data_IF_509933673277
#
_entry.id   IF_509933673277
#
_cell.length_a   1.000
_cell.length_b   1.000
_cell.length_c   1.000
_cell.angle_alpha   90.00
_cell.angle_beta   90.00
_cell.angle_gamma   90.00
#
_symmetry.space_group_name_H-M   'P 1'
#
loop_
_entity.id
_entity.type
_entity.pdbx_description
1 polymer ?
#
# COMPACT_ATOMS: atom_id res chain seq x y z
N UNK A 1 -2.90 3.98 3.90
CA UNK A 1 -4.46 4.80 3.66
C UNK A 1 -4.67 4.75 2.15
N UNK A 2 -5.92 4.47 1.90
CA UNK A 2 -6.58 4.68 0.63
C UNK A 2 -6.45 6.07 0.66
N UNK A 3 -5.71 6.86 -0.54
CA UNK A 3 -5.94 8.22 -1.03
C UNK A 3 -7.23 8.33 -1.93
N UNK A 4 -7.51 7.84 -2.36
CA UNK A 4 -9.00 7.41 -3.38
C UNK A 4 -10.12 7.66 -2.84
N UNK A 5 -10.08 7.22 -1.54
CA UNK A 5 -11.38 7.31 -0.56
C UNK A 5 -11.65 8.44 0.22
N UNK A 6 -10.82 9.68 0.04
CA UNK A 6 -10.85 11.03 0.78
C UNK A 6 -10.33 11.92 -0.37
N UNK A 7 -10.88 12.60 -0.42
CA UNK A 7 -10.61 14.29 -1.68
C UNK A 7 -9.47 14.78 -0.90
N UNK A 8 -9.06 15.67 -2.20
CA UNK A 8 -7.81 16.51 -1.76
C UNK A 8 -7.61 16.99 -0.59
N UNK A 9 -8.45 17.95 -0.58
CA UNK A 9 -8.15 18.96 0.72
C UNK A 9 -8.57 17.97 2.19
N UNK A 10 -9.71 16.78 1.90
CA UNK A 10 -9.57 15.84 3.11
C UNK A 10 -7.93 15.27 3.46
N UNK A 11 -7.15 15.10 2.17
CA UNK A 11 -6.06 14.69 2.29
C UNK A 11 -5.15 15.29 3.05
N UNK A 12 -4.71 16.98 2.16
CA UNK A 12 -3.83 17.53 2.50
C UNK A 12 -4.34 18.73 3.57
N UNK A 13 -5.14 19.15 3.37
CA UNK A 13 -5.80 19.96 4.02
C UNK A 13 -6.32 20.88 3.35
N UNK A 14 -7.40 22.23 3.69
CA UNK A 14 -8.02 23.44 2.93
C UNK A 14 -7.99 24.61 3.92
N UNK A 15 -8.19 25.92 3.29
CA UNK A 15 -8.50 26.85 3.76
C UNK A 15 -9.96 27.30 3.74
N UNK A 16 -10.49 27.77 5.37
CA UNK A 16 -11.78 27.45 5.27
C UNK A 16 -12.41 29.03 4.65
N UNK A 17 -13.68 29.39 4.56
CA UNK A 17 -13.77 30.13 3.85
C UNK A 17 -13.69 31.98 5.00
N UNK A 18 -13.24 31.65 6.26
CA UNK A 18 -13.07 32.03 7.07
C UNK A 18 -11.50 32.31 7.57
N UNK A 19 -10.33 31.80 6.19
CA UNK A 19 -9.33 31.95 6.07
C UNK A 19 -8.52 30.63 7.27
N UNK A 20 -9.44 30.22 7.67
CA UNK A 20 -8.72 29.29 8.66
C UNK A 20 -8.06 28.13 8.27
N UNK A 21 -7.44 27.33 8.72
CA UNK A 21 -6.66 26.63 8.09
C UNK A 21 -7.10 24.85 8.46
N UNK A 22 -7.56 24.36 7.86
CA UNK A 22 -8.53 22.90 8.40
C UNK A 22 -6.92 21.77 8.06
N UNK A 23 -6.19 21.24 8.56
CA UNK A 23 -5.57 20.45 8.33
C UNK A 23 -5.75 18.90 7.92
N UNK A 24 -5.46 18.40 6.30
CA UNK A 24 -5.41 17.10 6.05
C UNK A 24 -5.54 15.70 7.29
N UNK A 25 -5.91 15.02 6.69
CA UNK A 25 -5.74 13.33 7.35
C UNK A 25 -3.91 13.12 6.93
N UNK A 26 -3.62 13.45 6.03
CA UNK A 26 -2.39 12.60 5.29
C UNK A 26 -0.75 13.72 5.60
N UNK A 27 -1.50 15.23 5.72
CA UNK A 27 -0.44 16.24 6.45
C UNK A 27 -0.65 16.22 8.02
N UNK A 28 -1.63 15.40 8.96
CA UNK A 28 -1.24 15.52 9.82
C UNK A 28 -0.42 13.70 10.20
N UNK A 29 -0.44 12.75 9.55
CA UNK A 29 0.11 11.78 9.78
C UNK A 29 1.47 12.35 9.49
N UNK A 30 1.95 12.91 8.03
CA UNK A 30 3.34 13.16 7.76
C UNK A 30 4.03 14.20 9.23
N UNK A 31 2.87 14.95 9.51
CA UNK A 31 3.32 15.70 10.92
C UNK A 31 3.80 15.24 11.83
N UNK A 32 3.36 13.71 12.09
CA UNK A 32 3.41 12.93 13.39
C UNK A 32 4.62 12.05 13.42
N UNK A 33 4.60 11.59 11.73
CA UNK A 33 5.61 10.40 11.65
C UNK A 33 7.11 11.02 11.24
N UNK A 34 6.84 12.45 10.68
CA UNK A 34 8.74 13.42 10.66
C UNK A 34 8.66 14.33 11.90
N UNK A 35 8.07 14.13 12.64
CA UNK A 35 8.58 14.90 14.33
C UNK A 35 9.80 15.09 14.68
N UNK A 36 10.51 15.50 15.08
CA UNK A 36 11.69 15.63 15.91
C UNK A 36 11.88 14.93 16.95
N UNK A 37 10.83 14.61 17.64
CA UNK A 37 10.49 13.90 18.77
C UNK A 37 10.49 11.95 18.40
N UNK A 38 9.42 11.76 16.85
CA UNK A 38 9.21 10.04 17.07
C UNK A 38 10.90 9.82 16.99
N UNK A 39 10.95 8.68 17.49
CA UNK A 39 12.47 8.03 17.27
C UNK A 39 12.08 6.54 16.54
N UNK A 40 11.16 6.24 16.22
CA UNK A 40 10.40 5.30 15.52
C UNK A 40 10.58 5.23 13.98
N UNK A 41 11.02 4.42 13.05
CA UNK A 41 10.60 4.08 12.06
C UNK A 41 9.44 3.85 11.56
N UNK A 42 8.47 5.03 10.96
CA UNK A 42 7.80 5.01 10.35
C UNK A 42 7.38 4.81 8.27
N UNK A 43 6.66 3.44 8.02
CA UNK A 43 6.09 3.91 6.92
C UNK A 43 4.45 4.27 6.46
N UNK A 44 4.74 4.91 5.96
CA UNK A 44 3.27 5.88 5.21
C UNK A 44 2.65 4.98 4.02
N UNK A 45 1.84 4.13 4.11
CA UNK A 45 1.86 3.16 2.56
C UNK A 45 0.53 3.81 2.62
N UNK A 46 0.26 4.24 0.83
CA UNK A 46 -0.70 4.38 0.42
C UNK A 46 -1.37 3.41 -0.58
N UNK A 47 -1.96 2.89 -0.10
CA UNK A 47 -2.89 1.56 -0.97
C UNK A 47 -4.66 1.87 -1.59
N UNK A 48 -4.04 2.14 -2.83
CA UNK A 48 -4.92 2.04 -3.84
C UNK A 48 -4.21 2.66 -5.16
N UNK A 49 -5.04 3.05 -6.29
CA UNK A 49 -4.47 3.28 -7.66
C UNK A 49 -4.23 4.73 -7.48
N UNK A 50 -3.41 4.82 -8.82
CA UNK A 50 -2.69 6.17 -8.51
C UNK A 50 -3.26 7.08 -9.43
N UNK A 51 -3.34 8.58 -9.14
CA UNK A 51 -4.11 9.07 -9.59
C UNK A 51 -3.67 10.78 -9.88
N UNK A 52 -3.06 11.24 -10.71
CA UNK A 52 -2.60 12.19 -10.61
C UNK A 52 -3.13 12.98 -9.88
N UNK A 53 -4.33 14.08 -9.18
CA UNK A 53 -4.74 14.23 -8.02
C UNK A 53 -3.88 14.61 -6.95
N UNK A 54 -3.87 13.20 -6.72
CA UNK A 54 -2.82 13.43 -5.10
C UNK A 54 -1.46 13.07 -5.33
N UNK A 55 -1.13 12.40 -6.58
CA UNK A 55 0.51 11.67 -5.94
C UNK A 55 1.27 13.48 -7.04
N UNK A 56 0.68 14.42 -7.56
CA UNK A 56 1.24 15.51 -8.23
C UNK A 56 1.74 16.34 -6.78
N UNK A 57 0.96 16.46 -5.72
CA UNK A 57 1.17 17.30 -4.69
C UNK A 57 2.43 16.88 -3.35
N UNK A 58 2.98 15.02 -3.79
CA UNK A 58 4.04 14.70 -3.06
C UNK A 58 4.67 14.74 -4.03
N UNK A 59 5.30 15.38 -5.45
CA UNK A 59 6.43 15.42 -6.28
C UNK A 59 7.84 15.74 -5.52
N UNK A 60 7.39 16.77 -5.17
CA UNK A 60 8.46 17.41 -4.21
C UNK A 60 8.92 17.09 -3.10
N UNK A 61 7.94 15.82 -2.28
CA UNK A 61 8.52 14.29 -1.23
C UNK A 61 9.52 13.79 -2.01
N UNK A 62 9.05 13.28 -3.17
CA UNK A 62 9.60 12.12 -3.79
C UNK A 62 11.02 12.83 -4.96
N UNK A 63 11.39 13.85 -4.66
CA UNK A 63 12.40 14.38 -5.02
C UNK A 63 13.80 14.31 -3.88
N UNK A 64 14.67 15.08 -4.42
CA UNK A 64 16.11 14.66 -4.04
C UNK A 64 15.49 16.30 -2.08
N UNK A 65 14.68 17.01 -2.63
CA UNK A 65 14.25 17.88 -1.67
C UNK A 65 14.03 17.63 -0.08
N UNK A 66 13.16 16.06 -0.76
CA UNK A 66 11.90 15.43 0.29
C UNK A 66 11.35 16.17 1.40
N UNK A 67 10.54 17.11 0.50
CA UNK A 67 9.54 18.41 1.46
C UNK A 67 8.51 18.18 0.89
N UNK A 68 6.73 17.92 1.95
CA UNK A 68 5.58 18.18 1.91
C UNK A 68 5.31 19.87 1.78
N UNK A 69 5.04 20.38 0.67
CA UNK A 69 4.32 21.94 0.92
C UNK A 69 3.29 21.43 0.99
N UNK A 70 2.72 22.30 2.06
CA UNK A 70 0.92 22.43 2.00
C UNK A 70 0.41 23.54 1.06
N UNK A 71 -1.12 23.53 1.28
CA UNK A 71 -1.65 25.00 0.60
C UNK A 71 -1.75 26.40 1.61
N UNK A 72 -1.19 26.48 2.72
CA UNK A 72 -0.88 27.05 3.86
C UNK A 72 0.71 27.82 4.00
N UNK A 73 1.28 27.47 2.79
CA UNK A 73 2.65 27.34 2.00
C UNK A 73 3.41 27.13 3.81
N UNK A 74 2.62 25.96 4.70
CA UNK A 74 3.40 25.02 5.33
C UNK A 74 4.44 24.28 4.72
N UNK A 75 5.78 24.58 5.35
CA UNK A 75 7.37 23.36 4.38
C UNK A 75 7.18 22.32 5.44
N UNK A 76 6.81 20.76 5.13
CA UNK A 76 7.20 19.99 6.27
C UNK A 76 8.58 19.11 5.42
N UNK A 77 9.32 18.82 6.29
CA UNK A 77 10.49 18.34 5.58
C UNK A 77 10.48 16.51 6.01
N UNK A 78 10.76 15.69 4.86
CA UNK A 78 11.18 14.33 5.18
C UNK A 78 11.82 13.99 6.50
N UNK A 79 11.60 13.01 7.61
CA UNK A 79 12.80 12.20 8.46
C UNK A 79 13.50 11.14 7.88
N UNK A 80 14.73 10.82 8.12
CA UNK A 80 15.30 9.93 7.87
C UNK A 80 14.60 8.17 8.23
N UNK A 81 13.66 8.36 9.47
CA UNK A 81 13.53 7.60 9.61
C UNK A 81 11.67 7.32 9.09
N UNK A 82 10.79 8.34 8.54
CA UNK A 82 9.78 7.96 7.25
C UNK A 82 9.85 7.09 6.13
N UNK A 83 9.30 6.53 5.55
CA UNK A 83 9.32 6.15 4.45
C UNK A 83 7.95 5.56 3.79
N UNK A 84 7.77 6.10 2.47
CA UNK A 84 6.81 6.31 1.84
C UNK A 84 6.46 4.95 0.84
N UNK A 85 5.53 3.87 0.56
CA UNK A 85 5.61 3.19 0.20
C UNK A 85 3.93 3.18 -0.81
N UNK A 86 4.02 2.85 -2.20
CA UNK A 86 2.39 3.13 -3.17
C UNK A 86 2.33 1.77 -3.52
N UNK A 87 0.97 1.00 -2.95
CA UNK A 87 0.46 -0.20 -3.49
C UNK A 87 -0.44 -0.36 -4.25
N UNK A 88 0.71 -0.28 -5.47
CA UNK A 88 -0.77 0.41 -6.39
C UNK A 88 -1.20 -0.81 -7.82
N UNK A 89 -2.25 -1.27 -8.55
CA UNK A 89 -2.02 -1.98 -9.40
C UNK A 89 -1.25 -1.99 -10.77
N UNK A 90 -1.28 -0.85 -10.96
CA UNK A 90 -0.39 0.13 -12.24
C UNK A 90 -0.05 1.39 -12.27
N UNK A 91 0.72 1.85 -12.84
CA UNK A 91 1.19 3.22 -13.02
C UNK A 91 1.03 4.00 -14.43
N UNK A 92 -0.40 3.35 -15.27
CA UNK A 92 -0.51 3.83 -16.07
C UNK A 92 -1.17 5.54 -16.11
N UNK A 93 -1.94 5.71 -14.76
CA UNK A 93 -1.99 7.49 -14.62
C UNK A 93 -0.73 8.41 -14.04
N UNK A 94 0.32 7.68 -13.58
CA UNK A 94 0.99 8.32 -13.37
C UNK A 94 2.20 9.24 -13.89
N UNK A 95 2.63 10.07 -14.30
CA UNK A 95 3.38 10.68 -15.20
C UNK A 95 4.83 10.08 -15.23
N UNK A 96 5.17 10.04 -16.26
CA UNK A 96 6.63 9.73 -15.96
C UNK A 96 7.98 10.43 -15.45
N UNK A 97 7.20 11.81 -14.76
CA UNK A 97 8.24 12.64 -13.79
C UNK A 97 8.38 11.64 -12.52
N UNK A 98 6.73 11.65 -12.26
CA UNK A 98 6.70 10.35 -11.13
C UNK A 98 7.08 9.33 -10.74
N UNK A 99 7.04 8.54 -11.81
CA UNK A 99 7.57 7.12 -12.07
C UNK A 99 8.70 6.97 -11.95
N UNK A 100 10.06 8.13 -12.71
CA UNK A 100 11.07 7.87 -12.87
C UNK A 100 11.71 8.50 -10.84
N UNK A 101 11.00 8.94 -10.23
CA UNK A 101 11.35 9.40 -8.76
C UNK A 101 11.02 8.07 -7.93
N UNK A 102 10.74 7.13 -8.13
CA UNK A 102 9.92 5.93 -7.53
C UNK A 102 10.91 4.78 -7.73
N UNK A 103 11.46 4.21 -6.79
CA UNK A 103 12.07 2.72 -6.53
C UNK A 103 10.68 1.66 -6.98
N UNK A 104 10.56 0.79 -8.05
CA UNK A 104 10.02 0.06 -8.48
C UNK A 104 10.33 -1.11 -8.13
N UNK A 105 9.16 -2.24 -7.51
CA UNK A 105 9.15 -3.32 -7.18
C UNK A 105 8.01 -4.17 -7.77
N UNK A 106 8.28 -4.58 -9.13
CA UNK A 106 7.41 -5.36 -9.53
C UNK A 106 7.28 -6.99 -9.05
N UNK A 107 6.02 -7.11 -8.72
CA UNK A 107 5.27 -8.31 -8.16
C UNK A 107 4.34 -9.07 -9.37
N UNK A 108 4.76 -10.00 -9.65
CA UNK A 108 4.04 -10.69 -10.75
C UNK A 108 3.04 -11.26 -9.93
N UNK A 109 1.58 -11.75 -10.86
CA UNK A 109 0.68 -12.29 -10.41
C UNK A 109 0.84 -13.86 -10.17
N UNK A 110 2.10 -14.32 -11.13
CA UNK A 110 2.86 -15.57 -11.04
C UNK A 110 4.23 -16.24 -9.83
N UNK A 111 4.18 -14.99 -9.67
CA UNK A 111 5.12 -15.05 -8.50
C UNK A 111 4.49 -15.79 -7.20
N UNK A 112 3.10 -15.39 -7.01
CA UNK A 112 2.43 -16.45 -5.75
C UNK A 112 0.95 -17.05 -6.72
N UNK A 113 1.67 -18.79 -6.38
CA UNK A 113 0.46 -19.31 -7.02
C UNK A 113 -0.62 -19.48 -5.57
N UNK A 114 -1.62 -20.48 -6.08
CA UNK A 114 -2.54 -21.25 -5.20
C UNK A 114 -1.68 -21.72 -3.67
N UNK A 115 -0.74 -22.69 -4.28
CA UNK A 115 0.20 -23.34 -3.28
C UNK A 115 0.26 -22.86 -1.92
N UNK A 116 1.20 -21.70 -1.55
CA UNK A 116 1.66 -21.23 -0.80
C UNK A 116 0.00 -20.70 0.43
N UNK A 117 -1.07 -20.01 -0.18
CA UNK A 117 -2.39 -19.85 0.85
C UNK A 117 -3.03 -21.21 0.82
N UNK A 118 -2.65 -22.41 0.04
CA UNK A 118 -3.12 -23.87 0.83
C UNK A 118 -2.19 -23.89 1.64
N UNK A 119 -0.83 -24.13 1.62
CA UNK A 119 -0.12 -24.60 3.36
C UNK A 119 -0.65 -23.32 4.19
N UNK A 120 -0.36 -22.30 4.13
CA UNK A 120 -1.27 -21.38 5.27
C UNK A 120 -2.29 -21.83 5.85
N UNK A 121 -3.27 -21.91 5.05
CA UNK A 121 -4.91 -22.23 5.37
C UNK A 121 -4.48 -24.00 6.34
N UNK A 122 -3.98 -25.09 5.20
CA UNK A 122 -3.61 -26.26 6.28
C UNK A 122 -3.01 -26.01 7.49
N UNK A 123 -2.11 -25.28 7.67
CA UNK A 123 -1.29 -25.19 8.92
C UNK A 123 -1.95 -24.41 10.08
N UNK A 124 -2.77 -23.43 9.26
CA UNK A 124 -3.92 -22.82 10.45
C UNK A 124 -4.82 -23.87 11.47
N UNK A 125 -5.63 -24.88 10.18
CA UNK A 125 -6.76 -26.11 10.40
C UNK A 125 -5.89 -26.87 11.40
N UNK A 126 -4.10 -27.01 11.36
CA UNK A 126 -3.53 -27.98 11.99
C UNK A 126 -3.81 -27.45 13.51
N UNK A 127 -3.02 -26.23 13.78
CA UNK A 127 -3.01 -25.84 15.01
C UNK A 127 -4.07 -25.75 15.94
N UNK A 128 -5.39 -25.62 15.02
CA UNK A 128 -6.56 -25.65 15.50
C UNK A 128 -7.31 -26.76 16.38
N UNK A 129 -6.26 -28.06 16.29
CA UNK A 129 -6.33 -29.26 16.89
C UNK A 129 -7.84 -30.13 17.06
N UNK A 130 -8.86 -29.45 16.31
CA UNK A 130 -10.25 -29.98 16.05
C UNK A 130 -10.54 -30.16 14.72
N UNK A 131 -10.08 -30.27 13.35
CA UNK A 131 -10.64 -30.03 12.05
C UNK A 131 -9.30 -30.70 11.02
N UNK A 132 -7.95 -30.96 11.21
CA UNK A 132 -7.60 -31.61 10.32
C UNK A 132 -6.19 -32.76 10.38
N UNK A 133 -6.22 -33.90 10.27
CA UNK A 133 -5.22 -34.89 10.91
C UNK A 133 -4.23 -34.59 9.49
N UNK A 134 -2.72 -34.73 10.22
CA UNK A 134 -1.94 -34.54 8.93
C UNK A 134 -2.03 -35.93 7.64
N UNK A 135 -2.94 -36.72 7.51
CA UNK A 135 -3.69 -37.42 6.65
C UNK A 135 -4.25 -36.81 5.95
N UNK A 136 -5.31 -36.03 6.77
CA UNK A 136 -6.23 -35.32 5.57
C UNK A 136 -5.64 -34.09 4.93
N UNK A 137 -4.77 -33.47 5.10
CA UNK A 137 -3.89 -32.20 4.74
C UNK A 137 -3.23 -33.01 3.84
N UNK A 138 -2.63 -33.69 3.77
CA UNK A 138 -1.92 -34.34 2.75
C UNK A 138 -3.29 -34.92 1.45
N UNK A 139 -4.06 -35.61 2.27
CA UNK A 139 -5.38 -35.94 0.77
C UNK A 139 -5.74 -34.68 0.04
N UNK A 140 -5.87 -33.72 0.97
CA UNK A 140 -6.51 -32.26 0.54
C UNK A 140 -5.15 -31.67 -0.70
N UNK A 141 -3.97 -31.62 -0.35
CA UNK A 141 -3.23 -31.18 -1.00
C UNK A 141 -3.16 -31.76 -2.46
N UNK A 142 -3.10 -33.28 -2.25
CA UNK A 142 -2.91 -34.23 -3.52
C UNK A 142 -4.34 -34.01 -3.83
N UNK A 143 -5.34 -33.50 -3.87
CA UNK A 143 -6.66 -33.26 -4.29
C UNK A 143 -6.91 -32.58 -5.47
N UNK A 144 -6.13 -31.21 -4.06
CA UNK A 144 -5.53 -29.89 -4.99
C UNK A 144 -4.77 -29.84 -5.99
N UNK A 145 -3.61 -30.26 -5.89
CA UNK A 145 -2.30 -30.47 -7.13
C UNK A 145 -3.43 -31.12 -7.99
N UNK A 146 -4.10 -32.05 -8.08
CA UNK A 146 -4.77 -32.99 -9.19
C UNK A 146 -5.79 -31.90 -9.92
N UNK A 147 -6.43 -30.87 -9.25
CA UNK A 147 -7.29 -30.41 -9.80
C UNK A 147 -7.26 -28.79 -10.41
N UNK A 148 -6.32 -28.36 -9.65
CA UNK A 148 -5.46 -27.00 -10.26
C UNK A 148 -4.45 -27.15 -11.42
N UNK A 149 -3.30 -28.31 -10.95
CA UNK A 149 -2.47 -28.32 -12.22
C UNK A 149 -2.85 -29.33 -13.21
N UNK A 150 -3.95 -29.19 -13.74
CA UNK A 150 -4.15 -29.98 -14.89
C UNK A 150 -5.22 -28.47 -15.40
N UNK A 151 -4.53 -28.16 -16.27
CA UNK A 151 -5.06 -26.61 -17.22
C UNK A 151 -6.70 -26.56 -17.30
N UNK A 152 -7.41 -25.89 -16.91
CA UNK A 152 -9.00 -25.63 -16.98
C UNK A 152 -9.78 -26.34 -16.77
N UNK A 153 -9.57 -27.08 -15.04
CA UNK A 153 -10.65 -27.49 -14.63
C UNK A 153 -11.53 -26.40 -13.67
N UNK A 154 -10.83 -24.95 -13.17
CA UNK A 154 -11.55 -24.05 -12.29
C UNK A 154 -10.76 -22.91 -12.30
N UNK A 155 -10.25 -22.64 -13.59
CA UNK A 155 -9.12 -20.96 -13.73
C UNK A 155 -10.50 -20.98 -14.88
N UNK A 156 -10.81 -21.64 -15.36
CA UNK A 156 -12.20 -20.63 -16.70
C UNK A 156 -13.35 -21.21 -15.93
N UNK A 157 -13.59 -21.25 -14.54
CA UNK A 157 -15.02 -20.81 -14.24
C UNK A 157 -15.18 -19.06 -13.21
#
# INVERSE_FOLDING_TARGET
MNPKAITGPQMYGNMTPAQEWMPGVYSQIWKVCNAKSNKKISWICCDGPVDAIWIENLNTVLDDNKILTLANAERIPMSDKCKMTFEVENLDNASPATVSRCGIIYVSPTDLDWQPLFQTFSRDRQQEKTYCSPDEAEWMEQFLVKYFEKPNLIIDL
#
